data_IF_433527246364
#
_entry.id   IF_433527246364
#
_cell.length_a   1.000
_cell.length_b   1.000
_cell.length_c   1.000
_cell.angle_alpha   90.00
_cell.angle_beta   90.00
_cell.angle_gamma   90.00
#
_symmetry.space_group_name_H-M   'P 1'
#
loop_
_entity.id
_entity.type
_entity.pdbx_description
1 polymer ?
#
# COMPACT_ATOMS: atom_id res chain seq x y z
N UNK A 1 1.66 -1.44 8.09
CA UNK A 1 0.66 -0.88 9.14
C UNK A 1 -0.14 -1.75 10.09
N UNK A 2 0.58 -1.41 10.93
CA UNK A 2 0.10 -2.22 12.61
C UNK A 2 -1.34 -1.53 13.24
N UNK A 3 -1.92 -2.08 14.47
CA UNK A 3 -2.65 -1.24 14.99
C UNK A 3 -1.98 -0.05 15.62
N UNK A 4 -3.76 0.94 16.14
CA UNK A 4 -3.32 2.14 16.40
C UNK A 4 -3.58 2.56 18.12
N UNK A 5 -3.08 1.78 18.66
CA UNK A 5 -2.90 2.23 20.21
C UNK A 5 -1.92 3.66 20.21
N UNK A 6 -0.91 3.72 19.79
CA UNK A 6 -0.30 4.76 19.47
C UNK A 6 0.34 5.27 17.81
N UNK A 7 -1.10 5.78 17.52
CA UNK A 7 -1.05 6.34 16.12
C UNK A 7 0.11 7.38 15.77
N UNK A 8 0.99 7.64 16.32
CA UNK A 8 1.35 8.57 16.28
C UNK A 8 2.87 8.76 16.38
N UNK A 9 3.25 6.68 16.71
CA UNK A 9 4.03 6.11 16.54
C UNK A 9 5.08 5.43 15.61
N UNK A 10 5.21 4.20 15.25
CA UNK A 10 5.51 3.44 14.12
C UNK A 10 4.26 2.74 13.58
N UNK A 11 5.00 2.88 12.03
CA UNK A 11 3.90 2.29 11.32
C UNK A 11 3.38 0.80 11.51
N UNK A 12 5.00 0.01 12.77
CA UNK A 12 4.50 -1.33 13.02
C UNK A 12 4.44 -1.76 14.13
N UNK A 13 3.89 -2.67 15.13
CA UNK A 13 4.03 -2.74 16.01
C UNK A 13 3.89 -4.14 16.85
N UNK A 14 5.28 -4.71 17.26
CA UNK A 14 4.98 -6.33 17.38
C UNK A 14 3.94 -7.10 18.03
N UNK A 15 3.65 -6.28 19.13
CA UNK A 15 2.46 -6.66 20.20
C UNK A 15 0.72 -6.36 19.62
N UNK A 16 0.81 -5.89 18.19
CA UNK A 16 -0.45 -5.91 17.47
C UNK A 16 -1.00 -7.33 17.00
N UNK A 17 -2.41 -7.26 16.60
CA UNK A 17 -2.87 -8.38 16.21
C UNK A 17 -3.42 -8.14 14.74
N UNK A 18 -3.13 -7.10 14.14
CA UNK A 18 -3.93 -6.96 12.91
C UNK A 18 -2.86 -6.26 12.04
N UNK A 19 -3.03 -6.38 10.46
CA UNK A 19 -2.07 -5.74 9.67
C UNK A 19 -3.31 -5.12 8.99
N UNK A 20 -2.84 -3.30 9.12
CA UNK A 20 -4.81 -2.54 8.48
C UNK A 20 -4.60 -2.22 7.02
N UNK A 21 -3.10 -2.18 7.02
CA UNK A 21 -2.46 -1.66 5.27
C UNK A 21 -1.09 -1.99 4.99
N UNK A 22 -0.54 -1.97 4.05
CA UNK A 22 0.46 -1.19 3.66
C UNK A 22 0.77 0.35 3.16
N UNK A 23 1.26 1.18 4.15
CA UNK A 23 1.16 2.25 3.30
C UNK A 23 2.41 2.47 3.03
N UNK A 24 2.80 3.84 1.91
CA UNK A 24 4.22 3.84 1.20
C UNK A 24 4.98 5.14 1.71
N UNK A 25 4.65 6.03 2.64
CA UNK A 25 4.45 6.69 3.76
C UNK A 25 4.21 6.31 5.23
N UNK A 26 5.10 6.18 6.08
CA UNK A 26 4.49 6.25 7.25
C UNK A 26 6.20 6.81 8.15
N UNK A 27 5.80 7.80 8.40
CA UNK A 27 7.01 8.60 9.40
C UNK A 27 5.88 9.53 10.53
N UNK A 28 6.14 9.84 11.56
CA UNK A 28 5.53 10.66 12.70
C UNK A 28 4.35 11.65 11.90
N UNK A 29 3.44 11.57 12.11
CA UNK A 29 2.23 12.22 11.41
C UNK A 29 2.07 12.59 9.83
N UNK A 30 2.92 11.54 9.34
CA UNK A 30 2.72 12.10 7.71
C UNK A 30 2.49 10.13 7.21
N UNK A 31 1.67 10.06 6.77
CA UNK A 31 1.04 8.33 6.53
C UNK A 31 0.35 8.84 4.97
N UNK A 32 0.40 7.99 3.80
CA UNK A 32 -0.25 7.96 2.77
C UNK A 32 -0.18 6.43 2.08
N UNK A 33 -0.70 6.67 0.75
CA UNK A 33 -1.34 5.29 0.00
C UNK A 33 -1.38 4.35 0.38
N UNK A 34 -2.48 3.85 1.22
CA UNK A 34 -2.80 2.99 2.31
C UNK A 34 -3.07 1.83 0.68
N UNK A 35 -2.10 0.28 0.66
CA UNK A 35 -2.84 -0.41 -0.20
C UNK A 35 -3.22 -1.64 0.65
N UNK A 36 -4.24 -2.27 0.48
CA UNK A 36 -4.54 -3.90 1.13
C UNK A 36 -4.73 -4.45 -0.11
N UNK A 37 -4.21 -5.71 -0.32
CA UNK A 37 -4.46 -7.24 -0.50
C UNK A 37 -5.91 -7.56 0.20
N UNK A 38 -6.87 -8.32 -0.43
CA UNK A 38 -8.04 -9.06 -0.04
C UNK A 38 -8.64 -9.94 -0.33
N UNK A 39 -9.17 -11.07 -0.56
CA UNK A 39 -10.56 -11.88 -0.98
C UNK A 39 -11.49 -12.17 -0.39
N UNK A 40 -12.96 -12.18 -0.96
CA UNK A 40 -13.80 -12.27 -0.40
C UNK A 40 -14.96 -10.93 -0.95
N UNK A 41 -15.88 -11.18 0.17
CA UNK A 41 -16.78 -10.12 -0.12
C UNK A 41 -16.18 -8.91 -0.03
N UNK A 42 -16.36 -7.49 -0.78
CA UNK A 42 -15.66 -6.39 -0.67
C UNK A 42 -16.32 -5.30 0.64
N UNK A 43 -15.24 -4.93 1.08
CA UNK A 43 -15.56 -4.39 2.15
C UNK A 43 -14.79 -2.83 2.76
N UNK A 44 -14.15 -2.87 1.39
CA UNK A 44 -13.07 -1.40 1.08
C UNK A 44 -13.80 -0.09 1.89
N UNK A 45 -15.10 0.32 1.36
CA UNK A 45 -15.76 1.27 1.39
C UNK A 45 -16.41 1.33 2.87
N UNK A 46 -16.02 0.21 3.81
CA UNK A 46 -16.25 0.48 5.31
C UNK A 46 -15.01 0.91 6.64
N UNK A 47 -13.91 1.52 5.53
CA UNK A 47 -12.77 1.62 6.51
C UNK A 47 -12.18 0.67 6.76
N UNK A 48 -11.16 0.95 7.27
CA UNK A 48 -10.14 0.32 7.67
C UNK A 48 -10.06 -1.31 8.61
N UNK A 49 -10.85 -1.15 9.72
CA UNK A 49 -11.54 -1.93 10.29
C UNK A 49 -12.28 -3.14 10.05
N UNK A 50 -12.71 -2.57 8.94
CA UNK A 50 -13.98 -4.10 7.97
C UNK A 50 -12.58 -4.31 7.06
N UNK A 51 -11.44 -4.33 6.82
CA UNK A 51 -10.77 -5.06 5.87
C UNK A 51 -9.29 -5.14 6.22
N UNK A 52 -9.14 -5.04 7.68
CA UNK A 52 -8.10 -5.27 7.71
C UNK A 52 -7.60 -6.93 8.12
N UNK A 53 -6.58 -7.42 8.35
CA UNK A 53 -6.43 -8.73 8.33
C UNK A 53 -5.45 -8.92 9.48
N UNK A 54 -6.42 -10.37 10.62
CA UNK A 54 -5.18 -10.90 11.90
C UNK A 54 -3.98 -11.62 10.82
N UNK A 55 -2.99 -11.19 11.84
CA UNK A 55 -1.37 -12.23 11.44
C UNK A 55 -0.64 -12.70 12.56
N UNK A 56 -0.33 -13.97 12.71
CA UNK A 56 1.21 -14.21 13.28
C UNK A 56 2.53 -14.03 13.18
N UNK A 57 3.10 -13.80 13.96
CA UNK A 57 4.34 -14.11 13.79
C UNK A 57 5.62 -15.29 13.52
N UNK A 58 4.47 -16.14 13.67
CA UNK A 58 4.89 -17.71 12.77
C UNK A 58 5.15 -17.43 11.41
N UNK A 59 5.86 -17.38 10.75
CA UNK A 59 6.33 -17.48 9.44
C UNK A 59 6.21 -15.70 9.21
N UNK A 60 6.23 -14.76 9.68
CA UNK A 60 6.77 -13.84 9.87
C UNK A 60 8.01 -13.29 9.53
N UNK A 61 8.63 -12.55 8.18
CA UNK A 61 9.94 -11.99 8.24
C UNK A 61 9.84 -10.38 8.36
N UNK A 62 10.76 -10.19 9.13
CA UNK A 62 10.97 -8.41 9.21
C UNK A 62 12.47 -8.12 9.60
N UNK A 63 12.77 -7.78 8.11
CA UNK A 63 14.31 -7.58 8.02
C UNK A 63 14.54 -5.66 7.43
N UNK A 64 15.41 -5.65 7.34
CA UNK A 64 15.84 -3.84 7.03
C UNK A 64 15.89 -4.46 5.38
N UNK A 65 15.16 -3.80 4.47
CA UNK A 65 14.69 -4.26 3.10
C UNK A 65 13.71 -5.19 2.49
N UNK A 66 13.11 -5.63 4.00
CA UNK A 66 12.27 -6.64 3.25
C UNK A 66 11.51 -6.59 4.65
N UNK A 67 9.81 -7.10 4.34
CA UNK A 67 9.03 -7.64 5.12
C UNK A 67 7.85 -8.60 4.56
N UNK A 68 7.87 -9.57 5.08
CA UNK A 68 6.39 -11.46 5.10
C UNK A 68 5.73 -11.58 6.16
N UNK A 69 4.98 -11.14 5.44
CA UNK A 69 3.91 -11.61 6.61
C UNK A 69 2.12 -12.77 5.93
N UNK A 70 1.86 -12.98 6.67
CA UNK A 70 0.52 -13.86 6.00
C UNK A 70 -0.83 -13.39 7.11
N UNK A 71 -1.60 -12.61 5.79
CA UNK A 71 -2.75 -12.11 6.00
C UNK A 71 -4.08 -13.73 6.14
N UNK A 72 -4.06 -13.64 7.36
CA UNK A 72 -4.75 -15.14 8.05
C UNK A 72 -6.34 -14.97 7.47
N UNK A 73 -6.94 -13.43 7.28
CA UNK A 73 -8.19 -13.69 7.02
C UNK A 73 -8.73 -13.86 5.51
N UNK A 74 -7.59 -13.73 4.95
CA UNK A 74 -7.86 -13.49 3.51
C UNK A 74 -6.81 -14.66 2.87
N UNK A 75 -6.02 -15.35 3.47
CA UNK A 75 -4.93 -16.54 3.09
C UNK A 75 -4.37 -15.78 1.89
N UNK A 76 -3.87 -14.60 2.04
CA UNK A 76 -3.06 -13.88 1.64
C UNK A 76 -1.38 -13.99 2.12
N UNK A 77 -0.52 -14.23 1.30
CA UNK A 77 0.71 -13.97 1.44
C UNK A 77 1.43 -12.85 0.77
N UNK A 78 1.89 -11.81 2.06
CA UNK A 78 2.40 -10.44 1.68
C UNK A 78 3.74 -10.34 1.72
N UNK A 79 4.44 -9.92 0.93
CA UNK A 79 5.75 -9.83 0.38
C UNK A 79 5.98 -8.72 -0.09
N UNK A 80 6.86 -7.86 0.84
CA UNK A 80 7.32 -6.56 0.94
C UNK A 80 8.66 -6.32 0.68
N UNK A 81 9.43 -5.21 -0.59
CA UNK A 81 10.78 -4.55 -0.40
C UNK A 81 10.20 -3.05 -1.11
N UNK A 82 11.20 -2.69 -1.35
CA UNK A 82 11.66 -1.05 -1.90
C UNK A 82 12.69 -0.79 -2.61
N UNK A 83 13.08 0.37 -3.45
CA UNK A 83 14.24 1.31 -3.65
C UNK A 83 13.48 2.46 -3.08
N UNK A 84 14.31 3.39 -2.89
CA UNK A 84 14.00 4.87 -2.37
C UNK A 84 12.85 5.19 -2.55
N UNK A 85 12.38 5.34 -3.85
CA UNK A 85 10.60 5.99 -3.85
C UNK A 85 9.22 4.91 -4.50
N UNK A 86 10.25 3.61 -4.59
CA UNK A 86 9.06 2.41 -5.03
C UNK A 86 8.79 1.65 -4.20
N UNK A 87 7.22 1.68 -3.78
CA UNK A 87 7.18 0.37 -2.93
C UNK A 87 6.77 -1.42 -4.23
N UNK A 88 7.05 -2.58 -4.16
CA UNK A 88 7.49 -3.22 -4.45
C UNK A 88 6.64 -4.58 -3.71
N UNK A 89 5.61 -4.57 -4.01
CA UNK A 89 4.69 -5.85 -3.24
C UNK A 89 5.06 -7.00 -4.06
N UNK A 90 4.55 -8.22 -3.49
CA UNK A 90 4.03 -9.50 -3.92
C UNK A 90 3.47 -10.08 -3.24
N UNK A 91 1.98 -10.14 -3.77
CA UNK A 91 0.92 -11.02 -3.55
C UNK A 91 0.38 -12.36 -3.49
N UNK A 92 0.56 -13.05 -3.00
CA UNK A 92 0.16 -14.35 -3.15
C UNK A 92 -0.99 -15.04 -2.44
N UNK A 93 -1.64 -15.45 -3.42
CA UNK A 93 -3.18 -15.21 -3.24
C UNK A 93 -3.96 -16.37 -3.50
N UNK A 94 -4.91 -17.54 -2.74
CA UNK A 94 -5.69 -18.37 -2.49
C UNK A 94 -6.35 -18.55 -3.98
N UNK A 95 -7.26 -19.51 -4.24
CA UNK A 95 -8.01 -19.28 -5.40
C UNK A 95 -9.34 -18.69 -5.07
N UNK A 96 -9.64 -17.76 -5.96
CA UNK A 96 -11.05 -17.13 -5.96
C UNK A 96 -11.28 -16.17 -6.98
N UNK A 97 -12.49 -16.02 -7.43
CA UNK A 97 -13.22 -14.92 -8.33
C UNK A 97 -13.33 -13.90 -8.13
N UNK A 98 -13.11 -13.20 -6.54
CA UNK A 98 -13.03 -12.08 -5.63
C UNK A 98 -11.80 -11.75 -4.72
N UNK A 99 -10.66 -11.29 -5.74
CA UNK A 99 -9.50 -11.07 -5.38
C UNK A 99 -9.82 -9.20 -5.62
N UNK A 100 -9.10 -8.70 -4.65
CA UNK A 100 -9.28 -7.61 -4.77
C UNK A 100 -7.37 -6.57 -4.49
N UNK A 101 -7.22 -5.33 -5.04
CA UNK A 101 -6.17 -4.94 -4.29
C UNK A 101 -6.93 -3.47 -4.09
N UNK A 102 -6.94 -3.02 -2.96
CA UNK A 102 -7.69 -1.44 -2.43
C UNK A 102 -6.47 -0.35 -2.35
N UNK A 103 -6.73 0.40 -3.00
CA UNK A 103 -6.01 2.06 -2.79
C UNK A 103 -6.83 2.97 -1.90
N UNK A 104 -7.04 2.45 -0.63
CA UNK A 104 -7.34 3.95 0.42
C UNK A 104 -6.84 5.45 0.95
N UNK A 105 -7.10 6.16 -0.46
CA UNK A 105 -6.66 7.34 -0.67
C UNK A 105 -7.40 7.61 0.81
N UNK A 106 -8.34 7.76 1.35
CA UNK A 106 -8.78 8.04 2.59
C UNK A 106 -8.65 7.24 3.77
N UNK A 107 -7.35 6.21 3.97
CA UNK A 107 -7.06 5.84 5.57
C UNK A 107 -6.65 6.66 6.54
N UNK A 108 -7.22 7.09 7.69
CA UNK A 108 -6.79 7.30 8.89
C UNK A 108 -5.48 6.81 9.46
N UNK A 109 -4.27 7.35 9.06
CA UNK A 109 -3.23 6.45 9.81
C UNK A 109 -2.23 7.71 10.31
N UNK A 110 -1.64 7.12 12.06
CA UNK A 110 -0.36 8.15 12.04
C UNK A 110 -1.42 9.42 12.57
N UNK A 111 -2.29 9.93 13.30
CA UNK A 111 -3.10 11.11 12.82
C UNK A 111 -2.70 11.93 12.22
N UNK A 112 -2.68 11.59 10.58
CA UNK A 112 -2.48 11.96 9.78
C UNK A 112 -4.14 11.76 9.02
N UNK A 113 -5.03 12.99 8.99
CA UNK A 113 -6.88 12.66 8.55
C UNK A 113 -5.87 13.28 6.87
N UNK A 114 -6.90 12.74 6.16
CA UNK A 114 -6.94 12.88 4.77
C UNK A 114 -7.79 14.42 4.44
N UNK A 115 -7.43 15.64 4.26
CA UNK A 115 -8.26 16.58 3.53
C UNK A 115 -8.88 16.08 2.43
N UNK A 116 -8.39 15.84 1.31
CA UNK A 116 -8.88 15.52 0.12
C UNK A 116 -8.30 14.35 -0.87
N UNK A 117 -8.75 13.47 -1.47
CA UNK A 117 -7.87 12.73 -2.26
C UNK A 117 -8.69 12.64 -3.78
N UNK A 118 -8.14 11.88 -4.61
CA UNK A 118 -8.33 11.69 -5.75
C UNK A 118 -7.63 10.13 -6.48
N UNK A 119 -8.12 9.29 -6.71
CA UNK A 119 -7.57 7.92 -7.37
C UNK A 119 -8.62 7.34 -8.73
N UNK A 120 -7.83 6.95 -9.56
CA UNK A 120 -8.50 6.76 -10.86
C UNK A 120 -7.75 5.66 -11.52
N UNK A 121 -8.08 4.70 -12.51
CA UNK A 121 -7.52 3.95 -13.22
C UNK A 121 -7.21 4.79 -14.43
N UNK A 122 -5.72 4.37 -15.08
CA UNK A 122 -5.13 4.94 -16.09
C UNK A 122 -4.81 3.98 -17.19
N UNK A 123 -4.79 2.76 -17.19
CA UNK A 123 -4.74 1.16 -18.27
C UNK A 123 -5.69 -0.02 -17.26
N UNK A 124 -5.63 -0.75 -18.02
CA UNK A 124 -6.05 -2.36 -16.97
C UNK A 124 -4.67 -2.72 -15.93
N UNK A 125 -3.70 -2.19 -15.94
CA UNK A 125 -2.76 -2.28 -15.48
C UNK A 125 -1.88 -0.89 -14.01
N UNK A 126 -2.74 0.03 -14.59
CA UNK A 126 -2.31 1.02 -14.23
C UNK A 126 -3.40 2.06 -13.27
N UNK A 127 -2.98 2.70 -12.12
CA UNK A 127 -3.68 3.29 -11.26
C UNK A 127 -2.80 4.11 -10.75
N UNK A 128 -3.45 5.55 -10.67
CA UNK A 128 -2.49 6.69 -9.88
C UNK A 128 -3.75 7.64 -9.10
N UNK A 129 -2.95 8.69 -8.01
CA UNK A 129 -3.95 9.29 -7.52
C UNK A 129 -3.37 10.10 -6.39
N UNK A 130 -3.90 10.90 -5.67
CA UNK A 130 -3.33 11.97 -4.94
C UNK A 130 -4.02 11.72 -3.23
N UNK A 131 -3.36 12.33 -2.44
CA UNK A 131 -3.98 12.81 -1.27
C UNK A 131 -3.48 14.06 -0.39
N UNK A 132 -3.88 15.13 -0.11
CA UNK A 132 -3.73 15.66 1.19
C UNK A 132 -3.88 15.43 2.08
N UNK A 133 -2.52 15.15 3.00
CA UNK A 133 -2.34 15.18 4.59
C UNK A 133 -2.94 16.43 5.00
N UNK A 134 -4.29 16.59 5.75
CA UNK A 134 -4.17 17.93 6.86
C UNK A 134 -2.98 18.13 7.74
N UNK A 135 -2.79 19.32 8.05
CA UNK A 135 -1.99 20.22 8.77
C UNK A 135 -2.51 19.34 10.41
N UNK A 136 -0.69 18.98 10.79
CA UNK A 136 -0.99 18.99 11.95
C UNK A 136 -0.48 19.84 13.22
N UNK A 137 0.01 19.88 14.16
CA UNK A 137 0.42 20.80 15.62
C UNK A 137 1.89 20.52 15.21
N UNK A 138 2.47 19.49 14.30
CA UNK A 138 3.89 19.69 14.27
C UNK A 138 4.26 19.41 12.72
N UNK A 139 2.85 19.71 11.83
CA UNK A 139 3.24 19.67 10.47
C UNK A 139 2.35 20.70 9.57
N UNK A 140 2.76 21.76 10.40
CA UNK A 140 1.74 22.93 10.21
C UNK A 140 1.28 23.05 8.22
N UNK A 141 1.60 22.25 7.59
CA UNK A 141 1.36 22.67 6.20
C UNK A 141 0.28 21.72 5.81
N UNK A 142 -0.54 21.89 5.20
CA UNK A 142 -0.83 20.52 4.29
C UNK A 142 0.01 20.18 3.07
N UNK A 143 0.02 18.64 3.12
CA UNK A 143 1.15 17.65 2.36
C UNK A 143 0.59 17.14 1.76
N UNK A 144 0.67 17.31 0.25
CA UNK A 144 0.16 16.31 -0.99
C UNK A 144 1.21 15.28 -0.95
N UNK A 145 0.28 14.14 -1.04
CA UNK A 145 1.39 13.45 -1.81
C UNK A 145 0.53 12.34 -3.21
N UNK A 146 1.38 12.29 -4.34
CA UNK A 146 1.10 11.85 -5.48
C UNK A 146 1.27 10.17 -5.61
N UNK A 147 1.18 9.58 -6.17
CA UNK A 147 1.44 8.06 -6.56
C UNK A 147 1.42 7.47 -7.79
N UNK A 148 2.01 6.49 -8.72
CA UNK A 148 1.70 5.93 -9.33
C UNK A 148 2.13 4.55 -9.20
N UNK A 149 1.05 4.15 -10.00
CA UNK A 149 0.96 2.23 -9.61
C UNK A 149 0.73 1.45 -10.75
N UNK A 150 1.52 0.04 -10.76
CA UNK A 150 1.43 -0.91 -11.77
C UNK A 150 1.21 -2.09 -11.26
N UNK A 151 0.72 -3.06 -11.94
CA UNK A 151 -0.12 -4.05 -11.38
C UNK A 151 0.55 -5.02 -12.43
N UNK A 152 1.03 -6.63 -12.19
CA UNK A 152 0.98 -7.60 -13.26
C UNK A 152 0.06 -8.27 -13.71
N UNK A 153 -0.73 -7.54 -13.30
CA UNK A 153 -1.98 -8.48 -13.81
C UNK A 153 -3.33 -7.67 -13.98
N UNK A 154 -3.95 -7.91 -15.25
CA UNK A 154 -4.94 -6.85 -15.72
C UNK A 154 -6.15 -6.48 -14.93
N UNK A 155 -6.73 -5.99 -14.33
CA UNK A 155 -7.63 -5.61 -13.86
C UNK A 155 -9.46 -5.98 -14.29
N UNK A 156 -9.78 -6.64 -13.48
CA UNK A 156 -10.96 -7.19 -14.47
C UNK A 156 -12.63 -6.00 -14.10
N UNK A 157 -12.27 -5.58 -13.05
CA UNK A 157 -13.50 -4.48 -12.65
C UNK A 157 -12.81 -3.54 -11.04
N UNK A 158 -13.23 -2.38 -11.42
CA UNK A 158 -12.75 -1.25 -10.47
C UNK A 158 -14.37 -1.54 -9.48
N UNK A 159 -14.28 -0.83 -8.49
CA UNK A 159 -14.95 -0.88 -7.58
C UNK A 159 -14.44 0.55 -6.54
N UNK A 160 -15.26 2.07 -6.50
CA UNK A 160 -14.89 2.88 -5.88
C UNK A 160 -15.44 3.22 -5.20
N UNK A 161 -15.22 4.14 -3.85
CA UNK A 161 -16.24 4.29 -2.89
C UNK A 161 -16.12 5.82 -2.28
N UNK A 162 -16.78 6.62 -1.77
CA UNK A 162 -16.92 7.26 -0.88
C UNK A 162 -17.59 7.55 0.22
N UNK A 163 -17.03 8.33 1.30
CA UNK A 163 -17.91 8.22 2.92
C UNK A 163 -18.35 7.46 2.86
N UNK A 164 -18.20 5.69 3.11
CA UNK A 164 -18.37 4.38 3.83
C UNK A 164 -19.55 4.20 2.64
N UNK A 165 -19.93 4.74 1.41
CA UNK A 165 -20.91 4.38 0.04
C UNK A 165 -19.99 3.58 -1.19
N UNK A 166 -20.54 2.55 -1.73
CA UNK A 166 -20.09 2.17 -3.22
C UNK A 166 -20.58 3.19 -3.72
N UNK A 167 -19.79 4.15 -4.73
CA UNK A 167 -20.13 4.94 -5.92
C UNK A 167 -20.06 3.95 -7.21
N UNK A 168 -21.18 3.57 -7.96
CA UNK A 168 -21.19 3.25 -8.62
C UNK A 168 -20.50 4.03 -10.30
N UNK A 169 -19.28 3.10 -10.74
CA UNK A 169 -18.55 3.27 -11.70
C UNK A 169 -19.09 4.13 -12.75
N UNK A 170 -18.63 5.14 -13.22
CA UNK A 170 -18.92 5.62 -14.67
C UNK A 170 -17.52 6.50 -15.05
N UNK A 171 -17.42 6.43 -16.40
CA UNK A 171 -16.36 6.66 -17.25
C UNK A 171 -16.31 7.75 -17.33
N UNK A 172 -14.81 8.53 -17.04
CA UNK A 172 -13.66 7.77 -16.51
C UNK A 172 -13.88 7.24 -15.04
N UNK A 173 -12.72 6.11 -14.84
CA UNK A 173 -12.95 5.37 -13.63
C UNK A 173 -12.11 6.61 -12.59
N UNK A 174 -12.52 6.95 -12.35
CA UNK A 174 -12.60 8.06 -11.36
C UNK A 174 -13.29 9.06 -10.35
N UNK A 175 -12.56 8.87 -9.23
CA UNK A 175 -12.98 9.02 -7.71
C UNK A 175 -12.28 10.02 -6.89
N UNK A 176 -13.02 11.34 -6.72
CA UNK A 176 -12.46 12.26 -5.69
C UNK A 176 -13.18 12.57 -4.36
N UNK A 177 -12.68 13.26 -3.64
CA UNK A 177 -13.18 13.78 -2.29
C UNK A 177 -12.90 13.61 -0.92
N UNK A 178 -13.48 13.39 0.45
CA UNK A 178 -13.42 13.21 1.28
C UNK A 178 -13.73 11.99 1.39
N UNK A 179 -12.65 10.71 2.15
CA UNK A 179 -12.71 9.44 2.47
C UNK A 179 -13.13 8.10 1.26
N UNK A 180 -12.62 9.05 0.00
CA UNK A 180 -12.44 8.49 -1.32
C UNK A 180 -11.59 6.84 -1.19
N UNK A 181 -11.38 6.05 -2.12
CA UNK A 181 -10.86 4.76 -2.59
C UNK A 181 -10.97 4.32 -3.62
N UNK A 182 -10.31 3.38 -4.34
CA UNK A 182 -10.51 2.80 -5.59
C UNK A 182 -10.09 1.10 -5.05
N UNK A 183 -10.46 0.33 -5.28
CA UNK A 183 -10.35 -1.35 -5.23
C UNK A 183 -10.51 -1.72 -7.11
N UNK A 184 -9.10 -2.26 -7.23
CA UNK A 184 -9.20 -3.33 -8.27
C UNK A 184 -9.44 -4.83 -7.84
N UNK A 185 -10.09 -5.33 -9.08
CA UNK A 185 -10.90 -6.66 -8.98
C UNK A 185 -10.15 -7.72 -9.99
N UNK A 186 -9.79 -8.34 -9.79
CA UNK A 186 -9.72 -9.98 -10.58
C UNK A 186 -9.64 -11.31 -9.92
N UNK A 187 -9.80 -12.18 -10.99
CA UNK A 187 -10.00 -13.60 -10.14
C UNK A 187 -8.45 -14.14 -10.05
N UNK A 188 -8.05 -15.37 -8.89
CA UNK A 188 -7.05 -15.79 -9.02
C UNK A 188 -6.91 -17.32 -9.20
N UNK A 189 -5.92 -17.76 -9.31
CA UNK A 189 -5.79 -19.38 -8.98
C UNK A 189 -5.20 -19.35 -7.97
N UNK A 190 -5.22 -20.73 -7.24
CA UNK A 190 -4.57 -21.39 -6.28
C UNK A 190 -2.90 -20.80 -6.11
N UNK A 191 -2.83 -20.14 -5.27
CA UNK A 191 -0.74 -19.86 -5.40
C UNK A 191 -0.12 -18.36 -6.33
N UNK A 192 -1.83 -17.55 -6.79
CA UNK A 192 -0.91 -16.85 -7.94
C UNK A 192 -0.24 -16.02 -7.35
N UNK A 193 0.64 -15.48 -8.08
CA UNK A 193 1.51 -13.99 -7.39
C UNK A 193 1.19 -13.12 -8.86
N UNK A 194 0.39 -12.10 -7.71
CA UNK A 194 0.24 -10.96 -8.48
C UNK A 194 1.08 -10.09 -7.67
N UNK A 195 2.54 -8.89 -8.30
CA UNK A 195 3.47 -7.96 -7.89
C UNK A 195 2.65 -6.82 -8.27
N UNK A 196 2.81 -5.53 -7.35
CA UNK A 196 2.16 -4.68 -7.58
C UNK A 196 3.35 -3.18 -7.09
N UNK A 197 3.87 -2.42 -8.01
CA UNK A 197 4.11 -1.36 -7.98
C UNK A 197 3.83 -0.61 -7.50
N UNK A 198 4.46 0.47 -6.46
CA UNK A 198 3.79 2.12 -5.96
C UNK A 198 4.86 2.89 -5.91
N UNK A 199 5.05 3.90 -6.89
CA UNK A 199 6.14 4.65 -6.47
C UNK A 199 5.51 6.42 -6.20
N UNK A 200 6.12 6.97 -5.39
CA UNK A 200 5.34 7.97 -4.34
C UNK A 200 6.42 9.34 -5.48
N UNK A 201 5.38 10.71 -5.17
CA UNK A 201 6.63 11.69 -5.27
C UNK A 201 5.16 12.88 -4.13
N UNK A 202 5.95 14.00 -3.64
CA UNK A 202 5.58 14.88 -3.51
C UNK A 202 5.52 16.32 -4.41
N UNK A 203 5.65 15.85 -5.56
CA UNK A 203 5.77 17.13 -6.56
C UNK A 203 3.97 17.11 -7.78
N UNK A 204 3.91 15.63 -8.19
CA UNK A 204 3.20 14.95 -9.06
C UNK A 204 2.74 13.74 -9.62
N UNK A 205 1.76 13.25 -9.86
CA UNK A 205 1.35 11.62 -10.21
C UNK A 205 2.72 11.39 -11.53
N UNK A 206 2.89 12.59 -12.41
CA UNK A 206 4.42 12.36 -13.42
C UNK A 206 5.13 12.00 -13.02
N UNK A 207 5.98 12.69 -11.91
CA UNK A 207 7.34 12.29 -10.81
C UNK A 207 7.35 11.32 -10.48
N UNK A 208 5.93 10.61 -10.11
CA UNK A 208 5.49 9.76 -8.93
C UNK A 208 6.37 8.74 -10.49
N UNK A 209 5.37 8.22 -11.57
CA UNK A 209 5.37 7.74 -12.84
C UNK A 209 6.80 7.70 -12.93
N UNK A 210 7.82 8.68 -13.31
CA UNK A 210 8.93 8.98 -13.73
C UNK A 210 10.03 8.15 -12.73
N UNK A 211 9.62 8.32 -11.47
CA UNK A 211 10.52 7.84 -10.62
C UNK A 211 10.74 5.98 -10.71
N UNK A 212 9.27 5.68 -10.74
CA UNK A 212 9.03 4.56 -11.01
C UNK A 212 9.76 4.02 -11.95
N UNK A 213 10.07 4.67 -13.12
CA UNK A 213 10.71 3.63 -14.71
C UNK A 213 12.29 4.33 -14.23
N UNK A 214 12.33 5.28 -13.24
CA UNK A 214 14.11 5.80 -13.08
C UNK A 214 14.68 4.40 -11.83
N UNK A 215 13.88 3.98 -10.85
CA UNK A 215 14.21 3.01 -10.53
C UNK A 215 13.88 1.80 -10.02
N UNK A 216 12.84 1.28 -10.80
CA UNK A 216 12.09 -0.25 -10.67
C UNK A 216 11.06 -0.58 -12.02
N UNK A 217 12.44 -0.71 -13.12
CA UNK A 217 11.98 -1.12 -14.42
C UNK A 217 11.45 -2.90 -14.30
N UNK A 218 12.56 -2.95 -13.69
CA UNK A 218 12.16 -4.96 -13.57
C UNK A 218 10.95 -5.50 -13.01
N UNK A 219 10.42 -6.83 -13.40
CA UNK A 219 9.50 -7.44 -12.57
C UNK A 219 10.10 -8.37 -11.76
N UNK A 220 11.05 -8.36 -11.40
CA UNK A 220 12.05 -9.18 -10.73
C UNK A 220 12.52 -9.13 -9.28
N UNK A 221 10.74 -9.63 -8.51
CA UNK A 221 11.30 -9.38 -7.29
C UNK A 221 12.43 -9.80 -6.43
N UNK A 222 13.22 -10.64 -6.44
CA UNK A 222 14.29 -11.00 -5.53
C UNK A 222 15.11 -10.35 -6.02
N UNK A 223 15.54 -10.08 -7.08
CA UNK A 223 16.72 -8.96 -7.84
C UNK A 223 16.53 -7.65 -6.82
N UNK A 224 15.19 -7.14 -6.48
CA UNK A 224 15.14 -5.50 -5.89
C UNK A 224 15.27 -5.81 -4.52
N UNK A 225 14.74 -7.36 -3.99
CA UNK A 225 14.89 -7.68 -2.82
C UNK A 225 16.11 -7.85 -1.96
N UNK A 226 17.03 -8.19 -2.88
CA UNK A 226 18.27 -8.29 -2.81
C UNK A 226 19.34 -7.00 -2.91
N UNK A 227 19.00 -6.23 -3.72
CA UNK A 227 19.85 -4.95 -3.69
C UNK A 227 18.98 -4.17 -2.79
N UNK A 228 17.86 -4.31 -2.26
CA UNK A 228 17.29 -3.28 -1.11
C UNK A 228 18.35 -4.13 0.18
N UNK A 229 18.29 -5.30 0.25
CA UNK A 229 18.90 -5.49 1.19
C UNK A 229 20.51 -5.03 1.69
N UNK A 230 21.27 -5.47 0.25
CA UNK A 230 22.47 -4.64 0.14
C UNK A 230 22.65 -3.55 0.59
N UNK A 231 21.88 -2.35 -0.24
CA UNK A 231 22.09 -0.90 0.58
C UNK A 231 21.79 -0.96 2.05
N UNK A 232 20.60 -1.60 2.40
CA UNK A 232 20.75 -1.16 4.09
C UNK A 232 21.95 -1.94 4.76
N UNK A 233 22.76 -2.65 4.53
CA UNK A 233 23.94 -3.68 4.71
C UNK A 233 25.04 -2.53 4.36
N UNK A 234 24.75 -1.64 3.65
CA UNK A 234 26.67 -0.93 2.91
C UNK A 234 25.73 0.12 4.69
N UNK A 235 24.51 0.84 4.84
CA UNK A 235 24.64 2.17 5.37
C UNK A 235 24.90 1.15 7.00
N UNK A 236 24.21 0.26 7.58
CA UNK A 236 24.55 -0.37 8.88
C UNK A 236 26.06 -1.07 9.21
N UNK A 237 26.32 -1.75 8.54
CA UNK A 237 27.67 -2.12 8.86
C UNK A 237 28.62 -1.02 8.38
N UNK A 238 28.23 0.17 8.49
CA UNK A 238 29.39 1.47 8.73
C UNK A 238 29.90 1.01 10.30
N UNK A 239 29.11 0.92 11.15
CA UNK A 239 29.50 0.14 12.34
C UNK A 239 29.64 -1.35 13.21
N UNK A 240 30.36 -1.15 13.19
CA UNK A 240 30.44 -2.68 13.59
C UNK A 240 30.66 -3.59 15.25
N UNK A 241 29.90 -3.88 16.08
CA UNK A 241 30.26 -4.38 17.27
C UNK A 241 30.28 -5.35 17.42
N UNK A 242 31.51 -5.60 17.94
CA UNK A 242 31.97 -6.99 18.69
C UNK A 242 31.53 -7.08 20.08
N UNK A 243 31.34 -8.07 20.59
CA UNK A 243 30.68 -8.38 22.13
C UNK A 243 31.13 -9.79 22.71
#
# INVERSE_FOLDING_TARGET
DTDTEHSWGSGYMYGSKYIRCFSHIHNWQMSGVAVMPTVGPFKGHLGMDSYQSEFTHEGEIAKPGFHKVKLTNYDVTAELTSTMRVGFHRYTFPQSDSSYVLFDTGAFLAHSPTAYSEVWKISDTEIAGWEIMERTGRRPKDTPVYFYAQLSKPVEQIVTWREGKIVPNTKPERISGKNVGLAVKFRTKANEKVLLKVAISYVSVEQARKNLYAELESWNFEEVKHASFDEWNTWLGKIEVEG
#
